data_IF_765921199298
#
_entry.id   IF_765921199298
#
_cell.length_a   1.000
_cell.length_b   1.000
_cell.length_c   1.000
_cell.angle_alpha   90.00
_cell.angle_beta   90.00
_cell.angle_gamma   90.00
#
_symmetry.space_group_name_H-M   'P 1'
#
loop_
_entity.id
_entity.type
_entity.pdbx_description
1 polymer ?
#
# COMPACT_ATOMS: atom_id res chain seq x y z
N UNK A 1 -43.70 -43.29 -23.86
CA UNK A 1 -43.03 -44.54 -24.83
C UNK A 1 -44.20 -45.29 -25.51
N UNK A 2 -42.94 -45.65 -26.89
CA UNK A 2 -44.26 -46.60 -27.55
C UNK A 2 -45.57 -45.93 -28.29
N UNK A 3 -44.84 -45.34 -29.28
CA UNK A 3 -45.30 -45.35 -30.49
C UNK A 3 -44.26 -45.00 -31.23
N UNK A 4 -42.99 -45.65 -31.85
CA UNK A 4 -42.74 -46.49 -33.17
C UNK A 4 -43.23 -45.64 -34.62
N UNK A 5 -41.98 -45.68 -34.76
CA UNK A 5 -41.11 -46.29 -35.62
C UNK A 5 -41.66 -47.04 -36.81
N UNK A 6 -42.40 -46.26 -37.11
CA UNK A 6 -43.53 -46.43 -38.76
C UNK A 6 -44.04 -46.02 -39.87
N UNK A 7 -43.23 -45.45 -40.19
CA UNK A 7 -43.10 -44.63 -41.31
C UNK A 7 -41.63 -44.09 -42.32
N UNK A 8 -41.09 -45.69 -41.45
CA UNK A 8 -40.58 -46.42 -42.86
C UNK A 8 -40.66 -45.27 -44.20
N UNK A 9 -39.73 -45.07 -44.80
CA UNK A 9 -38.96 -45.71 -46.22
C UNK A 9 -39.84 -45.46 -47.18
N UNK A 10 -39.36 -44.62 -48.05
CA UNK A 10 -39.73 -44.66 -49.18
C UNK A 10 -39.53 -43.11 -49.60
N UNK A 11 -38.73 -42.62 -50.44
CA UNK A 11 -38.54 -42.60 -51.55
C UNK A 11 -36.62 -42.62 -52.02
N UNK A 12 -35.87 -43.93 -52.47
CA UNK A 12 -35.37 -44.10 -53.82
C UNK A 12 -34.04 -43.41 -54.33
N UNK A 13 -33.08 -44.16 -54.36
CA UNK A 13 -32.23 -44.14 -55.29
C UNK A 13 -32.76 -45.04 -56.61
N UNK A 14 -32.42 -45.01 -58.01
CA UNK A 14 -30.75 -45.52 -58.05
C UNK A 14 -30.15 -44.49 -58.84
N UNK A 15 -28.65 -45.39 -59.54
CA UNK A 15 -27.61 -44.88 -59.86
C UNK A 15 -27.86 -45.03 -61.24
N UNK A 16 -26.56 -44.67 -62.11
CA UNK A 16 -26.00 -44.90 -63.09
C UNK A 16 -24.51 -45.08 -63.02
N UNK A 17 -23.85 -45.79 -63.95
CA UNK A 17 -22.76 -46.47 -63.32
C UNK A 17 -21.66 -46.51 -64.71
N UNK A 18 -20.68 -46.12 -64.51
CA UNK A 18 -19.03 -46.12 -65.33
C UNK A 18 -19.00 -45.61 -66.62
N UNK A 19 -17.39 -45.32 -66.61
CA UNK A 19 -16.35 -45.74 -67.21
C UNK A 19 -15.19 -44.75 -67.28
N UNK A 20 -14.21 -45.61 -67.48
CA UNK A 20 -12.38 -45.48 -67.05
C UNK A 20 -11.89 -44.35 -68.27
N UNK A 21 -10.68 -43.42 -67.72
CA UNK A 21 -9.32 -44.00 -68.22
C UNK A 21 -8.49 -42.09 -67.79
N UNK A 22 -7.10 -42.75 -68.04
CA UNK A 22 -6.37 -42.51 -66.80
C UNK A 22 -5.21 -41.58 -66.59
N UNK A 23 -4.79 -41.49 -65.42
CA UNK A 23 -3.43 -40.91 -65.04
C UNK A 23 -2.43 -39.95 -65.77
N UNK A 24 -2.35 -39.09 -65.26
CA UNK A 24 -0.81 -38.54 -65.43
C UNK A 24 -0.32 -37.30 -64.11
N UNK A 25 0.62 -37.49 -63.68
CA UNK A 25 1.10 -37.36 -62.34
C UNK A 25 1.99 -36.01 -62.49
N UNK A 26 1.47 -34.81 -62.02
CA UNK A 26 2.98 -33.70 -60.97
C UNK A 26 2.67 -33.89 -60.23
N UNK A 27 3.74 -34.06 -59.19
CA UNK A 27 3.73 -34.45 -57.64
C UNK A 27 3.94 -32.77 -57.30
N UNK A 28 3.21 -31.98 -57.10
CA UNK A 28 3.55 -30.79 -56.27
C UNK A 28 3.22 -31.37 -54.27
N UNK A 29 4.34 -31.34 -53.68
CA UNK A 29 4.80 -31.98 -52.69
C UNK A 29 3.99 -30.80 -51.81
N UNK A 30 2.75 -31.26 -51.17
CA UNK A 30 2.40 -30.10 -50.04
C UNK A 30 3.44 -30.61 -48.90
N UNK A 31 4.49 -30.12 -48.48
CA UNK A 31 4.98 -29.78 -46.95
C UNK A 31 3.45 -29.41 -45.88
N UNK A 32 3.40 -30.65 -45.32
CA UNK A 32 2.50 -30.57 -44.64
C UNK A 32 3.45 -29.44 -43.47
N UNK A 33 2.83 -28.35 -43.06
CA UNK A 33 3.33 -27.22 -41.80
C UNK A 33 3.18 -27.88 -40.85
N UNK A 34 3.97 -29.06 -40.34
CA UNK A 34 3.88 -29.62 -38.90
C UNK A 34 3.86 -28.43 -37.87
N UNK A 35 2.98 -28.34 -37.45
CA UNK A 35 2.92 -27.36 -36.53
C UNK A 35 3.98 -28.23 -35.24
N UNK A 36 4.60 -27.95 -35.32
CA UNK A 36 5.33 -28.02 -33.69
C UNK A 36 4.53 -27.13 -32.61
N UNK A 37 4.20 -28.50 -32.10
CA UNK A 37 3.51 -28.36 -30.69
C UNK A 37 4.90 -27.96 -30.06
N UNK A 38 5.31 -26.70 -29.89
CA UNK A 38 6.10 -26.37 -28.71
C UNK A 38 6.04 -26.83 -27.06
N UNK A 39 6.56 -27.83 -26.69
CA UNK A 39 6.61 -28.62 -25.58
C UNK A 39 6.54 -27.43 -24.62
N UNK A 40 4.93 -27.38 -24.15
CA UNK A 40 4.74 -26.24 -22.68
C UNK A 40 6.28 -26.55 -22.42
N UNK A 41 7.29 -26.16 -21.97
CA UNK A 41 7.85 -25.96 -21.17
C UNK A 41 7.69 -25.73 -19.58
N UNK A 42 6.87 -27.09 -19.14
CA UNK A 42 6.89 -27.17 -17.64
C UNK A 42 8.05 -26.44 -17.23
N UNK A 43 8.71 -25.58 -16.97
CA UNK A 43 9.98 -24.96 -16.03
C UNK A 43 9.37 -25.56 -14.54
N UNK A 44 10.13 -27.02 -14.73
CA UNK A 44 10.49 -27.86 -13.54
C UNK A 44 10.48 -26.27 -12.51
N UNK A 45 9.34 -26.17 -11.88
CA UNK A 45 9.38 -25.43 -10.31
C UNK A 45 10.78 -25.47 -9.67
N UNK A 46 11.32 -24.39 -9.92
CA UNK A 46 12.55 -24.21 -8.76
C UNK A 46 12.18 -24.68 -7.45
N UNK A 47 12.17 -25.37 -7.35
CA UNK A 47 11.66 -25.65 -5.55
C UNK A 47 11.87 -24.16 -4.99
N UNK A 48 10.68 -23.67 -4.58
CA UNK A 48 10.96 -22.40 -3.59
C UNK A 48 11.40 -22.57 -2.15
N UNK A 49 12.05 -21.64 -1.81
CA UNK A 49 12.70 -21.86 -0.29
C UNK A 49 11.97 -22.36 0.58
N UNK A 50 10.34 -22.31 0.68
CA UNK A 50 9.45 -22.68 1.27
C UNK A 50 9.39 -23.86 1.02
N UNK A 51 9.20 -24.56 0.18
CA UNK A 51 8.75 -25.73 -0.13
C UNK A 51 9.76 -26.92 0.10
N UNK A 52 11.48 -26.51 0.07
CA UNK A 52 13.00 -26.72 0.59
C UNK A 52 11.87 -27.08 2.43
N UNK A 53 11.96 -26.39 3.05
CA UNK A 53 11.63 -25.76 4.05
C UNK A 53 10.55 -26.72 5.02
N UNK A 54 10.03 -26.80 4.20
CA UNK A 54 8.12 -27.82 4.66
C UNK A 54 8.64 -29.02 4.15
N UNK A 55 9.60 -29.40 3.10
CA UNK A 55 9.85 -30.77 3.17
C UNK A 55 10.64 -31.58 4.41
N UNK A 56 11.61 -30.67 4.99
CA UNK A 56 12.57 -30.41 5.78
C UNK A 56 11.81 -30.87 7.37
N UNK A 57 10.83 -29.77 7.65
CA UNK A 57 9.86 -30.08 8.83
C UNK A 57 9.49 -31.66 9.12
N UNK A 58 8.65 -31.84 7.96
CA UNK A 58 8.33 -33.63 8.27
C UNK A 58 8.74 -34.52 8.59
N UNK A 59 10.17 -34.43 8.43
CA UNK A 59 11.23 -35.51 8.96
C UNK A 59 11.05 -35.27 10.48
N UNK A 60 10.21 -34.32 11.35
CA UNK A 60 10.47 -34.56 12.89
C UNK A 60 8.92 -34.76 12.78
N UNK A 61 9.10 -35.85 13.85
CA UNK A 61 8.08 -36.67 14.40
C UNK A 61 7.35 -35.64 16.04
N UNK A 62 6.23 -36.00 16.03
CA UNK A 62 5.41 -34.95 16.80
C UNK A 62 6.01 -35.74 18.79
N UNK A 63 6.16 -34.95 19.30
CA UNK A 63 6.49 -36.00 20.94
C UNK A 63 5.20 -36.02 21.92
N UNK A 64 5.78 -36.94 22.40
CA UNK A 64 4.42 -37.39 23.60
C UNK A 64 4.79 -36.17 24.47
N UNK A 65 3.27 -36.15 25.29
CA UNK A 65 3.21 -35.97 26.49
C UNK A 65 4.31 -35.61 27.51
N UNK A 66 4.78 -37.42 27.82
CA UNK A 66 5.73 -37.23 28.81
C UNK A 66 7.34 -37.03 28.19
N UNK A 67 7.64 -37.23 26.86
CA UNK A 67 8.73 -36.90 26.34
C UNK A 67 8.82 -35.01 26.15
N UNK A 68 7.77 -34.20 26.48
CA UNK A 68 7.48 -32.49 26.30
C UNK A 68 7.92 -32.57 27.99
N UNK A 69 7.29 -33.20 28.55
CA UNK A 69 7.31 -32.98 30.19
C UNK A 69 9.27 -33.22 30.23
N UNK A 70 9.44 -34.19 30.16
CA UNK A 70 10.88 -34.39 29.82
C UNK A 70 12.13 -33.27 29.38
N UNK A 71 12.07 -32.86 28.41
CA UNK A 71 12.16 -31.82 27.53
C UNK A 71 12.21 -30.30 28.29
N UNK A 72 11.26 -30.33 28.78
CA UNK A 72 10.73 -29.04 29.24
C UNK A 72 11.93 -28.66 30.82
N UNK A 73 11.56 -30.10 31.80
CA UNK A 73 12.97 -29.94 33.08
C UNK A 73 14.23 -29.66 32.46
N UNK A 74 14.85 -30.19 31.44
CA UNK A 74 16.33 -30.13 30.49
C UNK A 74 16.02 -28.82 30.22
N UNK A 75 15.58 -28.09 29.62
CA UNK A 75 15.74 -26.72 29.08
C UNK A 75 15.56 -25.63 30.32
N UNK A 76 14.81 -26.08 31.78
CA UNK A 76 14.79 -25.47 32.94
C UNK A 76 16.12 -25.28 32.98
N UNK A 77 17.26 -26.71 33.08
CA UNK A 77 18.49 -26.88 33.37
C UNK A 77 19.69 -26.00 32.51
N UNK A 78 18.75 -25.01 31.12
CA UNK A 78 19.89 -24.54 30.45
C UNK A 78 19.99 -25.38 29.32
N UNK A 79 19.89 -26.55 29.02
CA UNK A 79 19.95 -27.70 28.21
C UNK A 79 19.37 -26.48 27.04
N UNK A 80 20.52 -26.15 25.32
CA UNK A 80 20.04 -25.87 24.78
C UNK A 80 19.70 -26.73 23.80
N UNK A 81 20.20 -28.40 23.58
CA UNK A 81 19.57 -29.12 22.56
C UNK A 81 18.33 -29.79 22.79
N UNK A 82 17.80 -30.01 24.04
CA UNK A 82 16.41 -30.06 24.76
C UNK A 82 15.44 -28.83 23.68
N UNK A 83 16.05 -27.71 23.83
CA UNK A 83 15.19 -26.88 23.53
C UNK A 83 14.94 -26.68 22.07
N UNK A 84 15.93 -27.18 21.01
CA UNK A 84 15.59 -27.55 19.73
C UNK A 84 15.15 -28.67 19.72
N UNK A 85 15.57 -29.29 20.30
CA UNK A 85 14.57 -30.46 20.00
C UNK A 85 12.80 -29.99 20.22
N UNK A 86 12.60 -29.70 21.41
CA UNK A 86 11.43 -29.14 21.15
C UNK A 86 10.14 -28.29 20.33
N UNK A 87 11.50 -27.14 19.86
CA UNK A 87 10.99 -26.27 18.75
C UNK A 87 10.97 -27.12 17.25
N UNK A 88 12.33 -27.90 17.01
CA UNK A 88 12.12 -28.78 16.02
C UNK A 88 10.65 -29.70 15.32
N UNK A 89 9.93 -30.57 16.67
CA UNK A 89 9.57 -31.19 16.47
C UNK A 89 7.65 -30.15 16.66
N UNK A 90 7.90 -29.59 16.36
CA UNK A 90 6.26 -28.71 16.48
C UNK A 90 6.20 -27.56 15.56
N UNK A 91 7.82 -28.22 14.58
CA UNK A 91 7.99 -26.32 13.69
C UNK A 91 6.29 -26.37 12.48
N UNK A 92 5.99 -27.81 12.42
CA UNK A 92 4.81 -28.23 11.27
C UNK A 92 3.49 -27.14 11.83
N UNK A 93 3.67 -27.50 13.28
CA UNK A 93 2.32 -26.66 14.04
C UNK A 93 2.41 -24.97 13.96
N UNK A 94 3.42 -24.75 13.86
CA UNK A 94 3.56 -23.00 13.26
C UNK A 94 3.18 -22.80 12.03
N UNK A 95 3.22 -24.02 11.30
CA UNK A 95 2.95 -24.03 9.73
C UNK A 95 1.34 -23.65 9.45
N UNK A 96 0.39 -24.67 10.30
CA UNK A 96 -0.85 -24.65 10.37
C UNK A 96 -1.37 -23.52 10.92
N UNK A 97 -0.58 -23.40 11.69
CA UNK A 97 -1.46 -21.67 12.43
C UNK A 97 -0.83 -20.29 11.63
N UNK A 98 -0.07 -20.17 10.74
CA UNK A 98 0.79 -19.48 9.54
C UNK A 98 -0.64 -19.20 8.50
N UNK A 99 -0.73 -20.44 8.16
CA UNK A 99 -1.92 -20.84 6.72
C UNK A 99 -3.18 -20.31 6.81
N UNK A 100 -3.48 -19.56 8.57
CA UNK A 100 -4.90 -18.72 8.93
C UNK A 100 -4.31 -17.25 8.64
N UNK A 101 -3.53 -16.61 8.68
CA UNK A 101 -3.24 -15.61 8.26
C UNK A 101 -2.58 -14.82 6.99
N UNK A 102 -2.73 -16.45 6.04
CA UNK A 102 -2.31 -16.08 4.78
C UNK A 102 -2.81 -14.80 3.91
N UNK A 103 -2.25 -14.35 3.14
CA UNK A 103 -2.84 -13.00 2.06
C UNK A 103 -3.24 -12.07 2.76
N UNK A 104 -2.68 -11.65 4.10
CA UNK A 104 -2.97 -10.37 4.59
C UNK A 104 -1.80 -9.41 4.36
N UNK A 105 -1.19 -9.46 3.30
CA UNK A 105 -0.14 -8.21 3.06
C UNK A 105 1.06 -8.81 3.18
N UNK A 106 1.61 -9.96 4.51
CA UNK A 106 2.77 -10.47 4.37
C UNK A 106 3.24 -11.73 3.44
N UNK A 107 4.46 -12.41 2.98
CA UNK A 107 3.84 -13.34 2.67
C UNK A 107 4.04 -14.45 3.79
N UNK A 108 3.88 -16.01 3.38
CA UNK A 108 3.84 -16.74 4.18
C UNK A 108 4.84 -17.23 4.94
N UNK A 109 6.11 -17.29 3.95
CA UNK A 109 7.47 -17.43 4.86
C UNK A 109 8.15 -16.54 5.73
N UNK A 110 7.50 -15.08 5.73
CA UNK A 110 7.94 -14.34 6.72
C UNK A 110 6.77 -14.75 7.57
N UNK A 111 5.45 -14.90 7.62
CA UNK A 111 4.22 -15.26 8.43
C UNK A 111 5.29 -16.42 9.38
N UNK A 112 5.85 -17.79 8.63
CA UNK A 112 6.36 -18.98 9.29
C UNK A 112 7.64 -18.38 10.15
N UNK A 113 8.26 -17.57 9.77
CA UNK A 113 9.54 -17.24 10.33
C UNK A 113 8.86 -16.58 11.28
N UNK A 114 8.19 -15.38 11.45
CA UNK A 114 8.24 -14.76 12.93
C UNK A 114 7.24 -15.62 13.77
N UNK A 115 6.44 -16.74 13.50
CA UNK A 115 5.92 -17.71 13.64
C UNK A 115 6.72 -18.71 14.93
N UNK A 116 7.88 -18.87 14.58
CA UNK A 116 9.09 -19.67 15.10
C UNK A 116 9.22 -18.58 15.97
N UNK A 117 9.95 -17.60 16.39
CA UNK A 117 10.25 -17.05 16.89
C UNK A 117 9.39 -16.91 18.17
N UNK A 118 7.53 -16.88 17.80
CA UNK A 118 6.73 -16.92 18.69
C UNK A 118 6.69 -18.28 19.76
N UNK A 119 7.50 -19.30 18.44
CA UNK A 119 7.63 -20.27 19.14
C UNK A 119 8.89 -20.38 20.21
N UNK A 120 9.77 -20.34 19.76
CA UNK A 120 11.06 -19.96 20.81
C UNK A 120 10.77 -19.43 22.03
N UNK A 121 10.12 -18.63 21.97
CA UNK A 121 9.69 -17.39 23.45
C UNK A 121 8.81 -18.35 23.64
N UNK A 122 8.16 -19.29 23.49
CA UNK A 122 7.06 -19.84 24.10
C UNK A 122 7.88 -21.55 24.86
N UNK A 123 8.97 -21.98 24.26
CA UNK A 123 9.26 -23.04 24.44
C UNK A 123 10.25 -22.26 25.69
N UNK A 124 10.94 -21.00 25.73
CA UNK A 124 11.53 -20.94 27.09
C UNK A 124 10.81 -20.77 28.27
N UNK A 125 9.66 -20.44 28.05
CA UNK A 125 8.64 -19.99 29.30
C UNK A 125 7.80 -20.80 29.67
N UNK A 126 7.74 -22.29 28.92
CA UNK A 126 7.04 -23.47 29.16
C UNK A 126 6.95 -23.36 30.44
N UNK A 127 5.94 -24.26 31.22
CA UNK A 127 6.26 -24.61 32.26
C UNK A 127 5.27 -26.40 32.62
N UNK A 128 5.65 -27.22 32.44
CA UNK A 128 5.26 -28.53 32.24
C UNK A 128 4.57 -29.38 34.28
N UNK A 129 4.67 -28.29 34.91
CA UNK A 129 3.96 -28.46 36.35
C UNK A 129 2.46 -28.30 35.84
N UNK A 130 2.05 -27.45 34.64
CA UNK A 130 0.53 -26.80 34.86
C UNK A 130 -0.81 -27.95 33.94
N UNK A 131 0.53 -28.83 33.68
CA UNK A 131 -0.76 -30.27 33.22
C UNK A 131 -1.42 -29.90 32.11
N UNK A 132 -0.56 -30.03 31.19
CA UNK A 132 -1.06 -29.26 29.83
C UNK A 132 -0.31 -29.00 28.72
N UNK A 133 -0.63 -29.60 27.45
CA UNK A 133 0.59 -29.49 26.50
C UNK A 133 1.02 -28.44 25.96
N UNK A 134 2.10 -28.64 25.77
CA UNK A 134 2.96 -27.81 25.13
C UNK A 134 2.39 -26.60 24.18
N UNK A 135 1.74 -27.36 22.75
CA UNK A 135 0.78 -26.43 22.10
C UNK A 135 0.18 -25.57 22.03
N UNK A 136 -0.77 -25.87 23.41
CA UNK A 136 -1.79 -25.03 23.82
C UNK A 136 -1.35 -23.52 24.48
N UNK A 137 -0.24 -24.00 25.29
CA UNK A 137 0.17 -22.72 25.88
C UNK A 137 1.08 -21.69 24.45
N UNK A 138 2.02 -22.57 23.47
CA UNK A 138 2.75 -22.19 22.09
C UNK A 138 1.23 -21.32 21.37
N UNK A 139 0.46 -21.78 21.29
CA UNK A 139 -0.48 -20.74 20.28
C UNK A 139 -0.62 -19.14 20.42
N UNK A 140 -0.64 -19.33 22.05
CA UNK A 140 -1.12 -17.69 21.90
C UNK A 140 0.25 -17.10 21.78
N UNK A 141 1.51 -17.52 21.91
CA UNK A 141 2.81 -16.74 21.71
C UNK A 141 3.20 -16.53 19.74
N UNK A 142 2.30 -18.09 19.17
CA UNK A 142 3.11 -17.85 18.03
C UNK A 142 1.85 -16.89 17.27
N UNK A 143 0.77 -16.93 17.58
CA UNK A 143 -0.31 -15.75 17.22
C UNK A 143 0.05 -14.26 17.41
N UNK A 144 0.27 -14.16 18.69
CA UNK A 144 1.01 -12.85 19.02
C UNK A 144 1.90 -12.47 18.11
N UNK A 145 3.25 -13.33 18.05
CA UNK A 145 3.71 -13.24 16.95
C UNK A 145 3.46 -12.66 15.16
N UNK A 146 2.76 -13.35 14.95
CA UNK A 146 2.00 -13.32 13.66
C UNK A 146 1.10 -11.79 13.29
N UNK A 147 0.11 -11.92 14.61
CA UNK A 147 -0.47 -10.64 15.17
C UNK A 147 0.53 -8.79 14.93
N UNK A 148 1.42 -9.37 15.70
CA UNK A 148 2.29 -7.86 15.64
C UNK A 148 2.91 -7.39 13.98
N UNK A 149 3.98 -8.76 13.69
CA UNK A 149 4.26 -8.97 12.34
C UNK A 149 3.48 -7.89 11.11
N UNK A 150 1.81 -8.53 11.53
CA UNK A 150 1.06 -7.90 10.20
C UNK A 150 0.94 -6.77 10.81
N UNK A 151 0.92 -6.70 11.66
CA UNK A 151 0.44 -5.24 12.07
C UNK A 151 1.66 -4.17 11.76
N UNK A 152 2.52 -4.16 11.65
CA UNK A 152 3.81 -3.63 11.56
C UNK A 152 4.10 -3.65 9.89
N UNK A 153 3.81 -4.81 9.21
CA UNK A 153 4.65 -5.15 7.88
C UNK A 153 3.43 -5.45 6.86
N UNK A 154 2.45 -5.49 7.22
CA UNK A 154 1.26 -5.69 6.43
C UNK A 154 1.11 -4.54 5.33
N UNK A 155 1.16 -3.01 5.61
CA UNK A 155 0.64 -2.27 5.19
C UNK A 155 2.05 -1.45 4.81
N UNK A 156 1.98 -0.15 4.03
CA UNK A 156 3.08 0.86 3.78
C UNK A 156 2.83 1.65 4.62
N UNK A 157 1.69 1.99 5.08
CA UNK A 157 1.77 2.98 6.55
C UNK A 157 1.38 2.14 7.61
N UNK A 158 2.68 2.42 8.72
CA UNK A 158 2.38 1.78 9.86
C UNK A 158 0.86 2.28 10.72
N UNK A 159 0.58 1.05 11.11
CA UNK A 159 -0.66 1.29 12.22
C UNK A 159 -0.41 1.56 13.66
N UNK A 160 -1.01 2.12 14.48
CA UNK A 160 -0.34 1.34 15.79
C UNK A 160 -1.35 0.41 16.32
N UNK A 161 -0.70 -0.55 17.19
CA UNK A 161 -0.95 -1.52 17.21
C UNK A 161 -2.95 -1.52 17.90
N UNK A 162 -3.06 -0.81 18.88
CA UNK A 162 -4.49 -0.27 19.39
C UNK A 162 -5.96 0.01 18.25
N UNK A 163 -4.89 0.17 17.01
CA UNK A 163 -6.06 0.43 16.15
C UNK A 163 -6.48 -0.92 15.27
N UNK A 164 -5.19 -1.82 14.97
CA UNK A 164 -5.37 -2.75 13.91
C UNK A 164 -6.51 -3.69 14.26
N UNK A 165 -6.61 -3.85 15.26
CA UNK A 165 -7.82 -4.85 15.82
C UNK A 165 -9.21 -4.76 15.28
N UNK A 166 -9.52 -3.41 15.43
CA UNK A 166 -10.90 -2.64 14.71
C UNK A 166 -10.15 -2.46 13.31
N UNK A 167 -9.43 -2.38 12.93
CA UNK A 167 -9.71 -2.12 11.06
C UNK A 167 -9.32 -3.81 10.95
N UNK A 168 -8.87 -4.63 11.52
CA UNK A 168 -9.28 -6.12 11.26
C UNK A 168 -10.28 -6.99 11.16
N UNK A 169 -11.31 -6.00 12.59
CA UNK A 169 -12.87 -7.12 12.47
C UNK A 169 -13.89 -6.56 11.32
N UNK A 170 -13.63 -4.65 10.88
CA UNK A 170 -14.23 -4.27 9.96
C UNK A 170 -14.21 -4.76 8.41
N UNK A 171 -12.69 -4.92 8.12
CA UNK A 171 -12.46 -6.09 6.76
C UNK A 171 -12.97 -7.05 6.88
N UNK A 172 -12.95 -7.87 7.87
CA UNK A 172 -13.23 -9.34 7.92
C UNK A 172 -15.07 -9.40 7.91
N UNK A 173 -15.59 -8.24 9.05
CA UNK A 173 -17.09 -8.56 8.89
C UNK A 173 -17.59 -7.87 7.41
N UNK A 174 -16.55 -7.38 6.67
CA UNK A 174 -16.88 -6.72 5.60
C UNK A 174 -16.85 -7.48 4.03
N UNK A 175 -16.27 -8.39 4.36
CA UNK A 175 -16.34 -9.85 3.38
C UNK A 175 -17.36 -10.50 3.91
N UNK A 176 -17.70 -11.30 4.89
CA UNK A 176 -18.84 -11.44 5.52
C UNK A 176 -20.22 -11.11 5.32
N UNK A 177 -20.02 -9.86 4.86
CA UNK A 177 -21.31 -9.18 5.10
C UNK A 177 -21.67 -8.66 3.29
N UNK A 178 -20.86 -8.69 2.31
CA UNK A 178 -20.31 -8.68 0.91
C UNK A 178 -20.77 -10.10 0.64
N UNK A 179 -20.65 -11.23 0.87
CA UNK A 179 -21.39 -12.34 0.90
C UNK A 179 -22.36 -13.23 1.11
N UNK A 180 -23.04 -12.24 2.61
CA UNK A 180 -24.48 -12.56 2.75
C UNK A 180 -25.74 -11.16 2.18
N UNK A 181 -25.18 -10.40 1.65
CA UNK A 181 -25.92 -9.09 1.13
C UNK A 181 -25.97 -8.74 -0.24
N UNK A 182 -24.81 -9.61 -1.01
CA UNK A 182 -24.45 -9.65 -2.73
C UNK A 182 -24.22 -7.85 -2.83
N UNK A 183 -23.66 -6.84 -1.88
CA UNK A 183 -23.87 -5.69 -2.29
C UNK A 183 -22.75 -5.30 -0.84
N UNK A 184 -22.36 -4.09 -1.07
CA UNK A 184 -21.26 -3.05 -0.08
C UNK A 184 -22.76 -2.80 1.31
N UNK A 185 -21.47 -3.10 2.52
CA UNK A 185 -22.20 -2.52 3.16
C UNK A 185 -21.96 -1.32 3.84
N UNK A 186 -23.55 -0.90 4.52
CA UNK A 186 -23.79 0.44 5.16
C UNK A 186 -22.75 0.13 6.45
N UNK A 187 -22.06 1.90 6.20
CA UNK A 187 -21.24 2.02 7.85
C UNK A 187 -22.64 1.21 9.06
N UNK A 188 -23.14 1.73 9.06
CA UNK A 188 -24.26 1.64 10.28
C UNK A 188 -24.37 0.31 10.59
N UNK A 189 -24.77 -0.76 9.23
CA UNK A 189 -24.42 -2.09 9.00
C UNK A 189 -23.61 -3.11 9.69
N UNK A 190 -21.86 -2.29 9.48
CA UNK A 190 -20.92 -2.70 9.92
C UNK A 190 -20.68 -2.50 11.53
N UNK A 191 -21.05 -1.19 12.10
CA UNK A 191 -20.78 -0.86 13.25
C UNK A 191 -21.89 -1.94 14.31
N UNK A 192 -22.76 -2.03 13.47
CA UNK A 192 -24.22 -3.16 14.51
C UNK A 192 -23.27 -4.77 14.76
N UNK A 193 -22.55 -5.07 13.51
CA UNK A 193 -21.89 -6.23 13.47
C UNK A 193 -20.54 -5.90 13.75
N UNK A 194 -20.02 -5.60 13.84
CA UNK A 194 -18.73 -5.18 14.83
C UNK A 194 -18.75 -4.79 16.17
N UNK A 195 -20.29 -4.23 16.56
CA UNK A 195 -20.11 -3.55 17.93
C UNK A 195 -19.14 -2.54 18.25
N UNK A 196 -18.25 -1.69 16.50
CA UNK A 196 -17.66 -0.75 16.89
C UNK A 196 -18.46 0.52 16.79
N UNK A 197 -17.57 2.15 17.55
CA UNK A 197 -18.54 3.26 17.21
C UNK A 197 -18.27 3.53 15.43
N UNK A 198 -19.77 4.23 14.98
CA UNK A 198 -19.45 5.19 13.65
C UNK A 198 -18.23 5.24 12.91
N UNK A 199 -17.94 6.23 13.98
CA UNK A 199 -16.49 7.12 13.77
C UNK A 199 -15.17 6.04 13.93
N UNK A 200 -15.12 5.21 14.61
CA UNK A 200 -14.03 4.42 14.37
C UNK A 200 -14.13 3.02 12.78
N UNK A 201 -15.46 2.93 12.62
CA UNK A 201 -15.97 2.27 11.24
C UNK A 201 -15.68 2.54 9.92
N UNK A 202 -15.71 4.22 9.96
CA UNK A 202 -15.24 5.20 8.80
C UNK A 202 -13.62 5.18 8.97
N UNK A 203 -13.23 5.61 10.39
CA UNK A 203 -11.74 5.46 10.10
C UNK A 203 -11.01 3.99 9.67
N UNK A 204 -11.42 3.26 10.45
CA UNK A 204 -10.93 2.03 9.47
C UNK A 204 -11.02 1.75 8.24
N UNK A 205 -12.04 1.93 7.54
CA UNK A 205 -12.59 1.82 6.26
C UNK A 205 -11.82 2.61 5.40
N UNK A 206 -11.41 3.85 5.82
CA UNK A 206 -10.54 4.99 5.30
C UNK A 206 -8.80 4.44 5.10
N UNK A 207 -8.58 3.41 6.05
CA UNK A 207 -7.67 2.90 6.45
C UNK A 207 -7.39 1.51 5.55
N UNK A 208 -8.33 0.97 5.12
CA UNK A 208 -8.29 -0.22 4.97
C UNK A 208 -8.10 0.03 3.21
N UNK A 209 -8.54 0.97 2.69
CA UNK A 209 -8.51 1.55 0.71
C UNK A 209 -7.07 1.30 0.37
N UNK A 210 -6.81 0.17 -0.60
CA UNK A 210 -6.36 -0.09 -1.39
C UNK A 210 -5.53 0.58 -1.90
N UNK A 211 -3.84 0.67 -1.69
CA UNK A 211 -2.98 1.92 -2.47
C UNK A 211 -2.59 1.08 -3.96
N UNK A 212 -2.75 2.03 -4.78
CA UNK A 212 -2.40 1.95 -6.13
C UNK A 212 -0.91 2.05 -6.50
N UNK A 213 -0.26 1.45 -6.97
CA UNK A 213 1.18 2.14 -7.83
C UNK A 213 1.27 3.00 -8.59
N UNK A 214 2.22 4.01 -8.74
CA UNK A 214 2.22 5.37 -9.35
C UNK A 214 2.40 4.75 -10.66
N UNK A 215 3.56 3.64 -11.20
CA UNK A 215 4.09 2.40 -12.14
C UNK A 215 2.98 2.25 -12.43
N UNK A 216 1.66 1.64 -12.56
CA UNK A 216 0.68 1.40 -12.80
C UNK A 216 -0.02 1.99 -14.27
N UNK A 217 0.38 1.13 -15.49
CA UNK A 217 -0.35 1.68 -16.45
C UNK A 217 -1.79 1.80 -16.25
N UNK A 218 -2.12 3.01 -17.13
CA UNK A 218 -3.94 3.44 -16.76
C UNK A 218 -4.64 2.38 -17.80
N UNK A 219 -5.49 2.40 -17.57
CA UNK A 219 -6.53 1.81 -18.71
C UNK A 219 -6.93 2.05 -19.31
N UNK A 220 -6.20 1.39 -21.03
CA UNK A 220 -6.76 2.03 -22.38
C UNK A 220 -5.45 2.30 -22.54
N UNK A 221 -4.43 2.90 -21.88
CA UNK A 221 -2.96 3.06 -22.44
C UNK A 221 -1.89 2.85 -21.69
N UNK A 222 -1.21 1.57 -22.44
CA UNK A 222 0.03 0.88 -22.09
C UNK A 222 1.32 2.02 -21.81
N UNK A 223 0.91 3.20 -22.59
CA UNK A 223 2.21 3.72 -22.26
C UNK A 223 2.53 4.91 -21.05
N UNK A 224 0.88 5.38 -21.04
CA UNK A 224 0.81 6.28 -19.82
C UNK A 224 0.68 5.61 -18.50
N UNK A 225 1.04 6.25 -17.14
CA UNK A 225 1.24 5.44 -16.31
C UNK A 225 0.30 6.68 -15.49
N UNK A 226 0.10 6.08 -14.16
CA UNK A 226 -0.22 7.11 -12.79
C UNK A 226 -0.38 8.30 -12.49
N UNK A 227 1.52 8.21 -12.50
CA UNK A 227 2.23 8.89 -12.20
C UNK A 227 1.84 10.33 -12.94
N UNK A 228 1.99 10.23 -14.64
CA UNK A 228 2.09 10.98 -15.31
C UNK A 228 0.99 11.87 -15.17
N UNK A 229 -0.01 11.67 -14.65
CA UNK A 229 -1.14 12.17 -14.14
C UNK A 229 -1.32 13.21 -13.08
N UNK A 230 -0.60 11.98 -11.78
CA UNK A 230 -1.20 12.49 -10.35
C UNK A 230 0.42 13.91 -10.36
N UNK A 231 1.60 13.64 -11.02
CA UNK A 231 2.73 14.25 -10.36
C UNK A 231 2.54 16.05 -11.76
N UNK A 232 1.30 16.03 -12.42
CA UNK A 232 0.81 17.30 -12.62
C UNK A 232 1.37 18.27 -11.87
N UNK A 233 2.83 19.34 -12.10
CA UNK A 233 3.38 20.06 -10.96
C UNK A 233 2.16 21.20 -10.36
N UNK A 234 1.57 20.16 -9.42
CA UNK A 234 0.94 21.74 -8.61
C UNK A 234 1.78 22.48 -7.81
N UNK A 235 2.90 22.32 -7.91
CA UNK A 235 4.23 23.61 -7.67
C UNK A 235 4.81 24.26 -8.89
N UNK A 236 4.45 23.97 -9.90
CA UNK A 236 4.88 24.46 -10.98
C UNK A 236 3.61 25.65 -11.59
N UNK A 237 4.75 26.99 -10.63
CA UNK A 237 3.88 28.12 -11.04
C UNK A 237 3.66 28.41 -12.60
N UNK A 238 2.16 28.24 -12.82
CA UNK A 238 2.51 28.38 -14.22
C UNK A 238 2.53 29.66 -14.69
N UNK A 239 3.20 29.74 -16.30
CA UNK A 239 3.82 30.68 -17.10
C UNK A 239 3.36 32.10 -16.07
N UNK A 240 1.65 31.83 -16.51
CA UNK A 240 1.10 33.28 -16.09
C UNK A 240 1.35 33.96 -15.02
N UNK A 241 1.51 32.84 -13.86
CA UNK A 241 1.28 32.88 -12.09
C UNK A 241 3.08 33.76 -11.81
N UNK A 242 3.97 33.42 -12.94
CA UNK A 242 5.55 33.84 -13.33
C UNK A 242 5.63 35.20 -13.20
N UNK A 243 4.52 35.05 -14.54
CA UNK A 243 4.63 36.69 -14.94
C UNK A 243 4.14 37.74 -14.44
N UNK A 244 2.75 37.27 -13.79
CA UNK A 244 2.44 38.25 -12.58
C UNK A 244 3.01 38.86 -11.54
N UNK A 245 3.75 37.54 -11.09
CA UNK A 245 5.07 37.81 -9.95
C UNK A 245 5.92 38.55 -9.87
N UNK A 246 6.45 38.70 -11.80
CA UNK A 246 7.56 39.71 -12.22
C UNK A 246 6.86 41.27 -11.95
N UNK A 247 5.87 41.38 -12.92
CA UNK A 247 5.02 42.56 -12.52
C UNK A 247 4.84 43.12 -11.61
N UNK A 248 4.29 42.10 -10.97
CA UNK A 248 4.71 42.60 -8.89
C UNK A 248 5.64 43.31 -8.46
N UNK A 249 6.63 42.45 -8.48
CA UNK A 249 7.95 42.69 -8.22
C UNK A 249 8.27 44.28 -9.25
N UNK A 250 8.07 44.45 -10.39
CA UNK A 250 8.35 45.78 -10.40
C UNK A 250 7.03 46.97 -10.36
N UNK A 251 6.16 46.72 -10.61
CA UNK A 251 5.60 47.42 -9.39
C UNK A 251 6.09 48.16 -8.12
N UNK A 252 6.05 46.90 -7.59
CA UNK A 252 6.48 47.06 -5.62
C UNK A 252 8.08 47.86 -6.07
N UNK A 253 8.55 47.84 -6.70
CA UNK A 253 10.17 48.38 -7.13
C UNK A 253 9.85 49.73 -7.87
N UNK A 254 9.00 49.87 -8.31
CA UNK A 254 8.68 51.50 -8.75
C UNK A 254 7.85 52.15 -7.79
N UNK A 255 7.30 51.99 -7.23
CA UNK A 255 6.50 52.22 -5.65
C UNK A 255 7.76 52.11 -4.71
N UNK A 256 8.71 51.61 -4.05
CA UNK A 256 9.41 51.86 -3.23
C UNK A 256 10.46 53.08 -3.98
N UNK A 257 10.57 53.24 -4.94
CA UNK A 257 11.33 54.18 -5.47
C UNK A 257 10.73 55.76 -5.19
N UNK A 258 9.44 56.16 -5.12
CA UNK A 258 8.89 57.18 -4.33
C UNK A 258 9.03 57.64 -3.32
N UNK A 259 9.52 56.74 -2.35
CA UNK A 259 9.85 56.90 -0.79
C UNK A 259 11.20 57.86 -0.99
N UNK A 260 11.65 58.50 0.13
CA UNK A 260 13.10 59.20 0.34
C UNK A 260 13.78 57.88 0.48
N UNK A 261 15.56 57.68 0.21
CA UNK A 261 16.44 57.09 0.50
C UNK A 261 16.02 56.17 2.21
N UNK A 262 15.81 57.29 3.21
CA UNK A 262 15.86 56.53 4.37
C UNK A 262 14.18 55.93 4.72
N UNK A 263 13.25 56.02 3.78
CA UNK A 263 12.29 55.65 4.07
C UNK A 263 12.32 54.22 3.55
N UNK A 264 12.74 54.15 2.32
CA UNK A 264 12.88 53.04 1.43
C UNK A 264 13.94 51.64 2.45
N UNK A 265 14.79 52.48 3.24
CA UNK A 265 15.37 51.38 3.63
C UNK A 265 14.68 50.70 4.65
N UNK A 266 14.09 51.73 5.96
CA UNK A 266 13.36 50.95 6.43
C UNK A 266 12.45 50.62 6.34
N UNK A 267 11.20 50.55 5.05
CA UNK A 267 10.47 49.79 4.10
C UNK A 267 11.23 48.13 4.10
N UNK A 268 12.11 48.23 3.12
CA UNK A 268 13.19 46.85 3.01
C UNK A 268 13.38 46.27 3.76
N UNK A 269 14.48 46.50 5.22
CA UNK A 269 14.49 45.67 6.03
C UNK A 269 12.93 45.78 7.17
N UNK A 270 12.44 46.34 7.27
CA UNK A 270 11.12 45.96 8.36
C UNK A 270 10.43 44.47 7.67
N UNK A 271 10.31 44.16 6.13
CA UNK A 271 9.30 43.88 5.35
C UNK A 271 9.96 42.63 4.85
N UNK A 272 11.81 42.44 5.05
CA UNK A 272 12.84 41.65 4.67
C UNK A 272 12.64 41.52 2.81
N UNK A 273 12.25 42.56 2.16
CA UNK A 273 12.74 42.94 0.72
C UNK A 273 13.81 43.61 0.18
N UNK A 274 14.29 41.95 -0.79
CA UNK A 274 15.65 42.01 -1.22
C UNK A 274 16.85 41.31 0.10
N UNK A 275 15.66 40.68 1.26
CA UNK A 275 16.60 40.18 2.36
C UNK A 275 16.10 38.82 2.64
N UNK A 276 16.47 37.94 3.41
CA UNK A 276 15.83 36.50 3.82
C UNK A 276 15.25 36.70 4.63
N UNK A 277 15.56 37.89 5.76
CA UNK A 277 14.56 38.01 6.72
C UNK A 277 13.99 39.56 7.19
N UNK A 278 12.87 39.38 7.73
CA UNK A 278 12.53 40.57 8.33
C UNK A 278 12.95 40.80 9.46
N UNK A 279 13.08 42.59 9.87
CA UNK A 279 14.17 42.79 11.20
C UNK A 279 13.09 43.96 11.92
N UNK A 280 13.34 43.28 13.21
CA UNK A 280 12.22 44.09 14.02
C UNK A 280 12.38 45.82 14.50
N UNK A 281 11.83 46.51 14.57
CA UNK A 281 11.84 47.72 14.53
C UNK A 281 12.78 48.18 15.49
N UNK A 282 13.23 47.45 16.64
CA UNK A 282 14.33 47.87 17.02
C UNK A 282 15.90 47.34 17.00
N UNK A 283 15.64 46.58 15.63
CA UNK A 283 16.90 45.77 15.25
C UNK A 283 17.25 47.13 13.87
N UNK A 284 16.31 47.54 13.09
CA UNK A 284 16.37 48.78 12.67
C UNK A 284 16.68 50.06 13.42
N UNK A 285 16.20 50.56 14.38
CA UNK A 285 16.87 51.59 14.84
C UNK A 285 18.29 51.46 15.49
N UNK A 286 18.74 50.28 15.89
CA UNK A 286 20.18 50.26 16.39
C UNK A 286 21.17 50.38 15.17
N UNK A 287 20.33 49.58 13.72
CA UNK A 287 21.43 49.70 12.74
C UNK A 287 21.24 51.04 11.85
N UNK A 288 20.45 51.99 12.45
CA UNK A 288 20.29 53.41 12.12
C UNK A 288 20.48 54.48 12.47
N UNK A 289 20.82 54.14 13.97
CA UNK A 289 20.93 55.25 15.25
C UNK A 289 19.60 55.88 15.75
N UNK A 290 18.79 55.50 15.36
CA UNK A 290 17.09 55.98 15.80
C UNK A 290 16.52 54.75 16.69
N UNK A 291 15.98 56.08 17.56
CA UNK A 291 14.73 55.37 18.64
C UNK A 291 13.53 54.00 17.68
N UNK A 292 13.07 53.41 18.37
CA UNK A 292 12.33 52.41 18.28
C UNK A 292 11.02 53.07 17.18
N UNK A 293 10.50 54.14 18.23
CA UNK A 293 9.43 55.09 17.79
C UNK A 293 9.57 56.07 16.98
N UNK A 294 10.84 56.13 16.33
CA UNK A 294 11.18 57.23 15.18
C UNK A 294 11.28 56.44 14.28
N UNK A 295 11.64 55.41 14.25
CA UNK A 295 11.54 53.76 13.11
C UNK A 295 10.10 53.56 12.45
N UNK A 296 9.53 53.41 13.46
CA UNK A 296 7.89 53.31 13.70
C UNK A 296 6.96 54.68 12.86
N UNK A 297 7.52 55.89 13.14
CA UNK A 297 6.65 57.20 12.83
C UNK A 297 7.10 57.13 11.01
N UNK A 298 8.89 56.97 11.09
CA UNK A 298 8.99 57.16 9.80
C UNK A 298 8.21 55.78 8.54
N UNK A 299 8.70 54.96 9.12
CA UNK A 299 7.84 53.59 8.37
C UNK A 299 5.77 53.73 8.47
N UNK A 300 5.35 54.55 9.05
CA UNK A 300 4.03 54.84 9.33
C UNK A 300 4.05 55.61 8.46
N UNK A 301 5.01 56.82 8.05
CA UNK A 301 4.50 57.79 7.17
C UNK A 301 5.02 57.22 5.59
N UNK A 302 5.95 56.50 5.26
CA UNK A 302 6.62 55.74 4.06
C UNK A 302 5.07 54.98 3.96
N UNK A 303 4.29 54.19 4.79
CA UNK A 303 3.03 53.05 4.34
C UNK A 303 1.64 54.29 4.03
N UNK A 304 1.70 55.46 4.21
CA UNK A 304 0.75 56.71 3.80
C UNK A 304 1.04 56.91 2.40
N UNK A 305 2.49 57.08 1.99
CA UNK A 305 2.69 57.58 0.86
C UNK A 305 2.73 56.56 -0.35
N UNK A 306 3.15 55.19 0.34
CA UNK A 306 2.95 53.98 -0.81
C UNK A 306 1.42 54.06 -1.01
N UNK A 307 0.07 53.89 -0.19
CA UNK A 307 -0.89 54.07 -0.32
C UNK A 307 -1.68 55.17 -0.68
N UNK A 308 -1.11 56.02 -0.92
CA UNK A 308 -1.58 57.20 -2.25
C UNK A 308 -1.40 56.86 -3.46
N UNK A 309 0.09 56.48 -3.66
CA UNK A 309 0.70 56.43 -4.64
C UNK A 309 0.02 54.89 -5.49
N UNK A 310 -0.51 53.92 -4.23
CA UNK A 310 -1.24 52.79 -5.02
C UNK A 310 -2.55 52.93 -5.38
N UNK A 311 -3.05 53.52 -4.63
CA UNK A 311 -4.29 54.22 -5.12
C UNK A 311 -4.64 55.10 -6.64
N UNK A 312 -3.35 56.12 -6.61
CA UNK A 312 -3.41 56.75 -7.98
C UNK A 312 -2.98 55.78 -9.45
N UNK A 313 -1.98 54.74 -8.99
CA UNK A 313 -1.80 53.91 -9.98
C UNK A 313 -2.80 52.76 -10.27
N UNK A 314 -3.66 52.46 -9.32
CA UNK A 314 -4.96 51.55 -9.17
C UNK A 314 -5.92 52.64 -9.82
N UNK A 315 -6.55 53.60 -9.63
CA UNK A 315 -7.47 54.89 -10.32
C UNK A 315 -7.31 54.59 -12.07
N UNK A 316 -5.93 54.76 -12.23
CA UNK A 316 -5.44 55.37 -13.99
C UNK A 316 -5.66 53.98 -15.16
N UNK A 317 -5.23 52.59 -13.94
CA UNK A 317 -5.34 51.63 -14.62
C UNK A 317 -6.76 51.09 -14.70
N UNK A 318 -8.18 51.36 -14.26
CA UNK A 318 -9.57 51.03 -14.17
C UNK A 318 -10.14 52.01 -14.59
N UNK A 319 -9.86 52.95 -15.08
CA UNK A 319 -10.73 54.13 -15.51
C UNK A 319 -10.10 54.69 -17.15
N UNK A 320 -9.58 54.00 -17.38
CA UNK A 320 -8.98 54.00 -18.89
C UNK A 320 -9.33 52.63 -19.88
#
# INVERSE_FOLDING_TARGET
>A
MAEYQREKRRRKGPKPDKRRRPKRAHARSRRKKDTVKVPKVETAKEATMLDMYLQDIQRYRPLSSEQEAHLARRIRKGDRAALEKLIRSNLRFVVSVAKNYQEQGVPLEDLVSVGNMGLVKAARRFDEKKNFRFISYAVWWIRQAILQTLADQSRLFKIPLNRVSGVYKVGKASDRLVQRLHRAPSIDELADETELGRRDVELALKINRPHVSLDKPLEGDAKSVYGDVVLGDEEGHTPDEGIARESTIRALKRMLRTLNEREQEIVKRYFGIERDEPQTLDDIGRGLGLTRERVRQVKDTAMKTLRTEYMRSFLKEHMN
#
